data_IF_755846536066
#
_entry.id   IF_755846536066
#
_cell.length_a   1.000
_cell.length_b   1.000
_cell.length_c   1.000
_cell.angle_alpha   90.00
_cell.angle_beta   90.00
_cell.angle_gamma   90.00
#
_symmetry.space_group_name_H-M   'P 1'
#
loop_
_entity.id
_entity.type
_entity.pdbx_description
1 polymer ?
#
# COMPACT_ATOMS: atom_id res chain seq x y z
N UNK A 1 3.54 -8.30 17.21
CA UNK A 1 3.19 -7.13 16.54
C UNK A 1 2.17 -5.97 16.96
N UNK A 2 2.80 -5.10 17.30
CA UNK A 2 1.43 -3.78 17.48
C UNK A 2 0.86 -3.44 16.52
N UNK A 3 -0.19 -2.73 16.47
CA UNK A 3 -0.94 -2.01 15.45
C UNK A 3 0.05 -1.36 14.46
N UNK A 4 0.73 -0.16 15.12
CA UNK A 4 1.33 0.54 14.64
C UNK A 4 2.42 0.13 14.04
N UNK A 5 3.36 -1.17 14.45
CA UNK A 5 4.30 -1.47 13.79
C UNK A 5 3.68 -2.55 12.52
N UNK A 6 2.48 -2.59 12.67
CA UNK A 6 2.09 -3.63 11.49
C UNK A 6 1.34 -2.74 10.11
N UNK A 7 1.00 -1.33 10.46
CA UNK A 7 0.45 -0.50 9.92
C UNK A 7 2.04 -0.16 8.86
N UNK A 8 2.74 0.45 9.74
CA UNK A 8 4.45 0.59 9.30
C UNK A 8 5.15 -0.31 8.33
N UNK A 9 4.88 -1.57 8.54
CA UNK A 9 5.05 -2.99 7.87
C UNK A 9 4.50 -2.73 6.28
N UNK A 10 3.02 -2.68 6.66
CA UNK A 10 2.23 -2.99 5.50
C UNK A 10 2.73 -1.64 4.78
N UNK A 11 2.80 -0.11 4.96
CA UNK A 11 3.20 1.14 4.31
C UNK A 11 4.50 0.91 3.39
N UNK A 12 5.83 0.02 4.44
CA UNK A 12 6.83 -0.22 3.81
C UNK A 12 7.10 -1.06 2.59
N UNK A 13 6.15 -2.04 2.94
CA UNK A 13 5.89 -2.98 1.71
C UNK A 13 5.25 -2.23 0.73
N UNK A 14 4.32 -1.41 1.01
CA UNK A 14 3.66 -0.72 -0.33
C UNK A 14 4.76 -0.36 -1.37
N UNK A 15 5.68 0.76 -0.32
CA UNK A 15 6.73 1.46 -0.93
C UNK A 15 7.30 0.56 -2.24
N UNK A 16 8.59 -0.77 -1.26
CA UNK A 16 9.06 -1.29 -1.84
C UNK A 16 8.35 -2.16 -2.98
N UNK A 17 7.14 -2.60 -3.29
CA UNK A 17 6.51 -3.05 -4.45
C UNK A 17 5.77 -2.01 -5.41
N UNK A 18 5.81 -0.84 -5.44
CA UNK A 18 5.73 0.51 -6.08
C UNK A 18 6.69 0.78 -6.66
N UNK A 19 7.62 1.03 -5.97
CA UNK A 19 8.53 1.22 -6.84
C UNK A 19 9.64 0.36 -7.32
N UNK A 20 9.26 -1.04 -6.87
CA UNK A 20 10.39 -1.92 -8.10
C UNK A 20 9.48 -1.92 -9.44
N UNK A 21 8.29 -1.31 -9.44
CA UNK A 21 7.80 -0.92 -10.63
C UNK A 21 7.88 0.06 -11.33
N UNK A 22 8.68 1.01 -11.03
CA UNK A 22 9.04 2.54 -10.90
C UNK A 22 7.90 3.58 -10.99
N UNK A 23 7.44 3.04 -10.37
CA UNK A 23 6.06 4.19 -10.22
C UNK A 23 6.07 5.14 -8.78
N UNK A 24 5.33 6.11 -9.53
CA UNK A 24 5.02 7.24 -7.89
C UNK A 24 3.97 6.97 -7.56
N UNK A 25 3.59 7.49 -6.35
CA UNK A 25 2.88 7.57 -5.14
C UNK A 25 1.58 7.93 -6.15
N UNK A 26 1.73 8.86 -7.27
CA UNK A 26 0.30 8.92 -8.17
C UNK A 26 0.20 7.66 -9.03
N UNK A 27 1.27 7.02 -9.76
CA UNK A 27 0.69 6.28 -10.45
C UNK A 27 0.28 5.07 -9.60
N UNK A 28 0.50 4.80 -8.69
CA UNK A 28 -0.40 3.81 -7.72
C UNK A 28 -1.72 4.33 -7.34
N UNK A 29 -1.83 5.87 -7.08
CA UNK A 29 -2.89 6.14 -7.01
C UNK A 29 -4.38 6.05 -8.12
N UNK A 30 -3.28 6.30 -9.24
CA UNK A 30 -4.35 6.03 -10.39
C UNK A 30 -4.65 4.56 -10.39
N UNK A 31 -4.03 3.28 -10.61
CA UNK A 31 -3.80 2.21 -10.89
C UNK A 31 -4.89 1.33 -9.46
N UNK A 32 -5.03 2.01 -8.79
CA UNK A 32 -5.93 1.65 -7.73
C UNK A 32 -7.12 2.49 -7.56
N UNK A 33 -7.73 3.56 -8.36
CA UNK A 33 -8.66 4.29 -8.48
C UNK A 33 -8.70 5.12 -7.10
N UNK A 34 -7.63 5.68 -6.41
CA UNK A 34 -7.46 6.85 -5.21
C UNK A 34 -6.64 7.76 -5.74
N UNK A 35 -6.29 8.59 -4.67
CA UNK A 35 -5.53 9.83 -4.78
C UNK A 35 -4.36 9.42 -4.10
N UNK A 36 -3.48 10.46 -4.93
CA UNK A 36 -2.37 10.35 -4.20
C UNK A 36 -2.02 10.27 -2.08
N UNK A 37 -2.89 11.03 -1.90
CA UNK A 37 -2.58 11.59 -0.12
C UNK A 37 -3.19 10.41 0.24
N UNK A 38 -3.99 9.24 0.09
CA UNK A 38 -4.95 7.96 0.42
C UNK A 38 -3.49 7.06 0.20
N UNK A 39 -2.67 7.14 -0.75
CA UNK A 39 -1.32 6.29 -0.59
C UNK A 39 -0.46 6.99 0.09
N UNK A 40 -0.07 8.00 0.08
CA UNK A 40 0.92 8.41 0.98
C UNK A 40 0.73 8.46 2.46
N UNK A 41 -0.61 8.29 2.91
CA UNK A 41 -0.70 7.79 4.35
C UNK A 41 -0.92 6.82 4.82
N UNK A 42 -1.26 5.68 3.87
CA UNK A 42 -0.72 4.71 3.91
C UNK A 42 0.15 4.12 4.01
N UNK A 43 1.37 4.25 3.03
CA UNK A 43 2.99 4.06 2.88
C UNK A 43 3.46 4.86 4.07
N UNK A 44 3.18 5.99 5.07
CA UNK A 44 3.20 6.51 6.34
C UNK A 44 2.55 5.85 7.36
N UNK A 45 2.16 4.82 7.00
CA UNK A 45 1.81 4.30 8.86
C UNK A 45 0.76 5.00 9.44
N UNK A 46 -0.13 6.11 8.73
CA UNK A 46 -1.09 7.02 9.37
C UNK A 46 -2.32 6.40 9.64
N UNK A 47 -2.75 5.39 9.04
CA UNK A 47 -4.24 5.26 8.33
C UNK A 47 -4.10 3.23 8.58
N UNK A 48 -5.24 3.09 9.52
CA UNK A 48 -4.99 1.73 9.38
C UNK A 48 -6.02 1.18 8.25
N UNK A 49 -5.89 0.69 7.44
CA UNK A 49 -6.41 0.16 5.66
C UNK A 49 -7.18 -1.03 6.30
N UNK A 50 -8.54 -1.14 5.62
CA UNK A 50 -9.75 -1.85 5.31
C UNK A 50 -9.00 -2.99 4.78
N UNK A 51 -9.16 -4.17 4.70
CA UNK A 51 -9.15 -5.41 4.43
C UNK A 51 -9.21 -5.23 2.40
N UNK A 52 -10.72 -4.50 2.33
CA UNK A 52 -10.87 -4.30 0.83
C UNK A 52 -9.62 -3.19 0.28
N UNK A 53 -9.63 -2.54 0.77
CA UNK A 53 -8.68 -1.38 0.04
C UNK A 53 -6.87 -1.89 0.29
N UNK A 54 -6.88 -3.17 0.66
CA UNK A 54 -5.15 -3.85 0.54
C UNK A 54 -5.57 -4.94 -0.42
N UNK A 55 -6.75 -5.16 -0.57
CA UNK A 55 -7.13 -6.18 -1.65
C UNK A 55 -6.59 -5.14 -3.02
N UNK A 56 -7.69 -4.05 -2.91
CA UNK A 56 -7.34 -3.12 -4.33
C UNK A 56 -5.81 -2.77 -4.49
N UNK A 57 -5.28 -2.96 -3.69
CA UNK A 57 -3.94 -2.16 -3.81
C UNK A 57 -2.88 -3.29 -4.32
N UNK A 58 -3.12 -4.58 -3.57
CA UNK A 58 -2.43 -5.97 -4.10
C UNK A 58 -2.93 -5.76 -5.24
N UNK A 59 -4.24 -5.81 -5.90
CA UNK A 59 -4.04 -5.95 -7.35
C UNK A 59 -3.77 -5.00 -8.50
N UNK A 60 -3.62 -3.91 -7.98
CA UNK A 60 -3.24 -3.00 -8.53
C UNK A 60 -1.51 -3.08 -8.88
N UNK A 61 -0.63 -3.37 -7.73
CA UNK A 61 0.51 -3.98 -8.06
C UNK A 61 1.05 -5.28 -8.86
N UNK A 62 -0.23 -6.18 -8.50
CA UNK A 62 -0.01 -7.36 -9.56
C UNK A 62 0.66 -8.33 -8.47
N UNK A 63 0.74 -8.17 -7.38
CA UNK A 63 0.93 -9.13 -6.08
C UNK A 63 -0.04 -9.64 -5.23
N UNK A 64 -0.52 -11.15 -4.86
CA UNK A 64 -1.06 -11.52 -3.69
C UNK A 64 -0.99 -10.16 -2.66
N UNK A 65 -2.28 -10.64 -1.67
CA UNK A 65 -2.55 -9.74 -1.02
C UNK A 65 -1.38 -10.17 0.46
N UNK A 66 -1.42 -11.55 0.39
CA UNK A 66 -0.29 -11.80 1.41
C UNK A 66 1.26 -11.05 1.38
N UNK A 67 1.22 -10.68 0.20
CA UNK A 67 2.92 -10.08 -0.49
C UNK A 67 2.26 -8.69 0.80
N UNK A 68 1.81 -8.16 0.80
CA UNK A 68 1.44 -6.50 1.68
C UNK A 68 1.91 -6.63 3.02
N UNK A 69 1.49 -8.25 3.71
CA UNK A 69 1.28 -8.40 5.27
C UNK A 69 2.43 -9.12 5.77
N UNK A 70 3.68 -10.01 4.72
CA UNK A 70 4.22 -11.16 5.44
C UNK A 70 5.76 -10.01 5.47
#
# INVERSE_FOLDING_TARGET
MTKDELKKKIGQRIIELRTQKGWSQSDLARACNKDRQAVEKLENGKVNPTLYTLYEISKALGVSLERLVE
#
